data_IF_633863271973
#
_entry.id   IF_633863271973
#
_cell.length_a   1.000
_cell.length_b   1.000
_cell.length_c   1.000
_cell.angle_alpha   90.00
_cell.angle_beta   90.00
_cell.angle_gamma   90.00
#
_symmetry.space_group_name_H-M   'P 1'
#
loop_
_entity.id
_entity.type
_entity.pdbx_description
1 polymer ?
#
# COMPACT_ATOMS: atom_id res chain seq x y z
N UNK A 1 10.37 21.55 18.04
CA UNK A 1 9.07 20.77 17.34
C UNK A 1 8.58 20.75 19.00
N UNK A 2 7.71 21.38 19.64
CA UNK A 2 6.97 21.82 21.26
C UNK A 2 6.53 20.63 21.17
N UNK A 3 6.73 19.51 22.47
CA UNK A 3 5.50 18.52 22.32
C UNK A 3 4.15 19.05 22.26
N UNK A 4 3.36 19.26 21.04
CA UNK A 4 2.24 19.37 21.56
C UNK A 4 1.38 18.16 21.84
N UNK A 5 0.71 18.04 23.24
CA UNK A 5 -0.38 16.81 23.55
C UNK A 5 -1.57 16.82 22.99
N UNK A 6 -1.36 15.99 21.40
CA UNK A 6 -2.30 15.61 20.31
C UNK A 6 -3.82 15.01 21.25
N UNK A 7 -4.00 14.92 22.46
CA UNK A 7 -4.91 14.16 23.23
C UNK A 7 -5.77 15.42 23.32
N UNK A 8 -5.66 16.23 23.60
CA UNK A 8 -6.33 17.60 23.84
C UNK A 8 -6.76 17.99 22.49
N UNK A 9 -6.28 17.77 21.52
CA UNK A 9 -6.57 17.87 20.43
C UNK A 9 -7.94 16.99 19.82
N UNK A 10 -7.20 15.94 20.21
CA UNK A 10 -8.41 14.73 19.51
C UNK A 10 -9.83 14.75 20.28
N UNK A 11 -9.74 15.53 21.50
CA UNK A 11 -11.35 15.63 22.25
C UNK A 11 -11.65 16.79 21.92
N UNK A 12 -11.14 18.02 20.67
CA UNK A 12 -12.29 18.63 20.90
C UNK A 12 -13.39 18.55 19.10
N UNK A 13 -14.67 18.70 20.01
CA UNK A 13 -15.71 18.39 19.11
C UNK A 13 -16.14 18.60 17.80
N UNK A 14 -14.77 19.36 17.28
CA UNK A 14 -14.89 19.49 15.61
C UNK A 14 -13.69 19.37 15.11
N UNK A 15 -12.77 18.63 15.68
CA UNK A 15 -11.57 18.02 14.93
C UNK A 15 -11.95 16.97 14.20
N UNK A 16 -11.11 17.42 12.76
CA UNK A 16 -11.21 17.04 11.14
C UNK A 16 -11.16 15.03 11.88
N UNK A 17 -9.58 15.11 12.20
CA UNK A 17 -9.11 13.91 12.60
C UNK A 17 -8.90 13.69 14.18
N UNK A 18 -10.06 13.13 14.07
CA UNK A 18 -9.80 12.41 15.66
C UNK A 18 -8.90 11.45 16.02
N UNK A 19 -8.44 11.26 16.74
CA UNK A 19 -6.89 10.73 17.27
C UNK A 19 -7.89 9.38 18.40
N UNK A 20 -7.74 7.88 18.00
CA UNK A 20 -8.03 7.25 19.18
C UNK A 20 -6.91 6.30 19.82
N UNK A 21 -6.02 7.01 19.46
CA UNK A 21 -4.91 5.78 20.02
C UNK A 21 -3.17 6.57 19.65
N UNK A 22 -2.52 7.12 20.91
CA UNK A 22 -1.51 7.46 20.57
C UNK A 22 -0.34 6.80 21.31
N UNK A 23 1.46 6.51 20.30
CA UNK A 23 2.01 5.81 20.91
C UNK A 23 3.42 6.34 19.92
N UNK A 24 4.68 6.41 21.51
CA UNK A 24 5.61 6.76 20.70
C UNK A 24 6.45 5.42 20.34
N UNK A 25 6.99 5.21 19.44
CA UNK A 25 7.81 3.76 18.86
C UNK A 25 9.44 4.35 18.80
N UNK A 26 10.22 3.18 19.51
CA UNK A 26 11.46 3.43 19.29
C UNK A 26 12.18 2.60 18.49
N UNK A 27 11.99 3.03 16.85
CA UNK A 27 12.23 2.17 15.64
C UNK A 27 13.00 1.16 15.64
N UNK A 28 14.27 1.25 16.47
CA UNK A 28 15.32 -0.06 16.86
C UNK A 28 14.76 -1.15 17.73
N UNK A 29 13.56 -0.80 18.22
CA UNK A 29 12.79 -2.05 18.50
C UNK A 29 11.99 -3.14 17.61
N UNK A 30 11.78 -2.40 16.55
CA UNK A 30 11.37 -2.96 15.33
C UNK A 30 12.07 -4.03 14.75
N UNK A 31 13.88 -3.93 14.68
CA UNK A 31 14.86 -4.51 14.59
C UNK A 31 15.02 -6.03 15.29
N UNK A 32 14.33 -5.97 16.74
CA UNK A 32 14.20 -7.02 17.31
C UNK A 32 12.44 -7.97 17.03
N UNK A 33 11.78 -6.98 16.78
CA UNK A 33 10.82 -8.00 16.74
C UNK A 33 10.39 -8.83 15.83
N UNK A 34 10.28 -10.03 16.10
CA UNK A 34 10.82 -11.08 14.81
C UNK A 34 9.26 -11.27 14.81
N UNK A 35 8.18 -10.63 14.73
CA UNK A 35 6.64 -11.08 14.51
C UNK A 35 6.42 -10.34 13.20
N UNK A 36 6.98 -9.11 13.64
CA UNK A 36 6.74 -7.42 12.67
C UNK A 36 7.68 -8.15 11.83
N UNK A 37 9.08 -8.62 11.76
CA UNK A 37 9.70 -9.04 10.38
C UNK A 37 9.54 -9.67 9.85
N UNK A 38 8.84 -11.11 10.25
CA UNK A 38 7.96 -11.91 9.60
C UNK A 38 6.38 -11.14 8.47
N UNK A 39 5.84 -10.96 9.07
CA UNK A 39 4.72 -9.91 8.39
C UNK A 39 5.34 -9.38 7.28
N UNK A 40 6.46 -8.68 6.54
CA UNK A 40 7.23 -8.27 5.49
C UNK A 40 8.08 -9.37 4.65
N UNK A 41 7.71 -11.10 5.38
CA UNK A 41 8.96 -11.46 4.65
C UNK A 41 10.58 -11.40 5.25
N UNK A 42 10.80 -10.98 6.27
CA UNK A 42 11.91 -10.44 6.39
C UNK A 42 12.76 -11.42 7.58
N UNK A 43 11.62 -12.37 8.37
CA UNK A 43 12.19 -13.61 9.66
C UNK A 43 13.36 -14.19 9.11
N UNK A 44 13.14 -14.86 7.87
CA UNK A 44 14.69 -16.04 7.54
C UNK A 44 15.53 -15.20 6.78
N UNK A 45 15.78 -13.95 6.98
CA UNK A 45 16.93 -13.06 6.84
C UNK A 45 18.04 -13.11 7.98
N UNK A 46 18.87 -13.52 7.69
CA UNK A 46 19.87 -13.43 9.24
C UNK A 46 20.34 -12.33 9.77
N UNK A 47 19.82 -12.26 11.15
CA UNK A 47 19.74 -11.38 11.80
C UNK A 47 21.20 -10.83 12.04
N UNK A 48 21.38 -9.52 12.49
CA UNK A 48 22.12 -8.39 11.71
C UNK A 48 23.27 -9.11 12.41
N UNK A 49 23.19 -9.93 13.78
CA UNK A 49 23.58 -10.51 14.67
C UNK A 49 24.74 -11.98 13.82
N UNK A 50 23.83 -12.71 13.25
CA UNK A 50 24.94 -13.74 12.50
C UNK A 50 26.14 -13.43 11.35
N UNK A 51 25.86 -12.07 10.80
CA UNK A 51 26.87 -11.47 10.26
C UNK A 51 28.34 -11.13 10.89
N UNK A 52 27.85 -10.49 12.64
CA UNK A 52 28.78 -10.95 13.66
C UNK A 52 29.28 -12.10 14.30
N UNK A 53 28.58 -12.91 14.38
CA UNK A 53 28.66 -14.53 14.70
C UNK A 53 29.58 -14.96 13.84
N UNK A 54 29.51 -14.75 12.12
CA UNK A 54 30.37 -15.66 11.13
C UNK A 54 31.77 -14.89 11.07
N UNK A 55 32.05 -14.01 12.31
CA UNK A 55 33.65 -13.80 11.94
C UNK A 55 33.82 -12.55 11.44
N UNK A 56 33.09 -12.16 10.50
CA UNK A 56 33.11 -10.95 9.30
C UNK A 56 33.27 -9.76 10.11
N UNK A 57 34.82 -9.64 10.97
CA UNK A 57 35.24 -8.09 11.41
C UNK A 57 36.12 -7.47 10.60
N UNK A 58 35.43 -6.53 9.71
CA UNK A 58 35.27 -5.56 8.93
C UNK A 58 34.80 -4.79 8.11
N UNK A 59 34.98 -3.54 7.72
CA UNK A 59 34.11 -2.74 6.68
C UNK A 59 33.59 -3.27 5.24
N UNK A 60 33.43 -4.27 5.48
CA UNK A 60 32.34 -5.00 4.20
C UNK A 60 31.14 -4.74 5.23
N UNK A 61 30.34 -3.67 4.91
CA UNK A 61 28.99 -3.73 4.04
C UNK A 61 28.21 -4.42 3.42
N UNK A 62 27.79 -5.54 3.20
CA UNK A 62 27.12 -6.34 2.15
C UNK A 62 26.66 -4.78 1.34
N UNK A 63 27.26 -5.67 0.00
CA UNK A 63 26.74 -4.18 -0.99
C UNK A 63 24.74 -4.20 -1.22
N UNK A 64 24.68 -2.95 -1.41
CA UNK A 64 23.13 -2.56 -1.77
C UNK A 64 22.62 -3.03 -2.63
N UNK A 65 23.54 -3.82 -3.24
CA UNK A 65 22.20 -4.82 -4.34
C UNK A 65 21.63 -6.31 -3.26
N UNK A 66 22.54 -6.91 -2.67
CA UNK A 66 22.06 -7.83 -2.11
C UNK A 66 20.62 -7.67 -1.27
N UNK A 67 19.77 -8.55 -0.60
CA UNK A 67 18.84 -8.44 -0.07
C UNK A 67 18.81 -8.01 1.90
N UNK A 68 20.27 -8.62 2.46
CA UNK A 68 20.85 -7.77 3.03
C UNK A 68 21.31 -7.16 3.41
N UNK A 69 22.03 -6.00 2.55
CA UNK A 69 22.57 -5.08 2.43
C UNK A 69 21.42 -3.81 2.27
N UNK A 70 20.44 -4.15 1.50
CA UNK A 70 18.96 -3.33 1.69
C UNK A 70 18.16 -3.54 2.83
N UNK A 71 18.27 -4.38 3.59
CA UNK A 71 18.02 -4.40 4.72
C UNK A 71 18.69 -4.16 6.07
N UNK A 72 19.94 -3.98 5.89
CA UNK A 72 20.48 -2.84 7.14
C UNK A 72 20.32 -1.61 6.76
N UNK A 73 20.27 -0.80 5.58
CA UNK A 73 20.30 0.29 4.94
C UNK A 73 18.59 0.82 5.39
N UNK A 74 17.42 -0.36 5.19
CA UNK A 74 16.26 -0.01 5.85
C UNK A 74 16.37 0.05 7.42
N UNK A 75 16.54 -0.60 8.19
CA UNK A 75 16.68 -0.94 9.63
C UNK A 75 17.78 0.20 10.25
N UNK A 76 18.32 0.95 9.55
CA UNK A 76 19.41 1.41 10.04
C UNK A 76 18.59 3.01 10.79
N UNK A 77 19.16 3.02 11.75
CA UNK A 77 17.89 4.42 12.62
C UNK A 77 18.79 5.22 13.25
N UNK A 78 20.12 5.34 12.93
CA UNK A 78 21.28 5.91 13.83
C UNK A 78 21.10 7.32 13.56
N UNK A 79 20.15 8.30 12.88
CA UNK A 79 20.21 9.09 12.75
C UNK A 79 18.99 10.00 13.41
N UNK A 80 17.74 8.77 13.30
CA UNK A 80 17.01 8.92 14.30
C UNK A 80 15.70 7.79 14.62
N UNK A 81 15.70 7.63 15.96
CA UNK A 81 15.36 6.53 16.25
C UNK A 81 13.96 5.95 17.16
N UNK A 82 13.05 7.73 16.92
CA UNK A 82 11.82 7.74 17.66
C UNK A 82 10.70 8.06 16.33
N UNK A 83 9.65 7.49 16.47
CA UNK A 83 8.28 8.15 15.57
C UNK A 83 7.14 8.16 16.83
N UNK A 84 6.38 8.89 16.49
CA UNK A 84 4.81 9.24 17.27
C UNK A 84 4.16 8.61 16.27
N UNK A 85 3.04 7.89 16.47
CA UNK A 85 2.33 6.92 15.65
C UNK A 85 0.90 7.28 16.22
N UNK A 86 -0.08 7.91 15.49
CA UNK A 86 -1.41 8.78 15.63
C UNK A 86 -2.21 7.94 14.93
N UNK A 87 -2.92 6.82 15.59
CA UNK A 87 -4.50 6.00 14.92
C UNK A 87 -5.27 6.82 15.37
N UNK A 88 -6.31 7.00 14.35
CA UNK A 88 -7.43 7.86 14.46
C UNK A 88 -8.66 7.83 12.98
N UNK A 89 -9.47 8.14 13.56
CA UNK A 89 -10.69 8.63 12.87
C UNK A 89 -11.03 9.66 11.37
N UNK A 90 -11.40 9.38 10.55
CA UNK A 90 -11.70 10.68 9.82
C UNK A 90 -12.78 10.52 9.03
N UNK A 91 -13.66 11.09 8.68
CA UNK A 91 -14.94 11.10 7.64
C UNK A 91 -14.67 11.17 5.91
N UNK A 92 -15.56 9.88 5.60
CA UNK A 92 -15.19 10.10 4.20
C UNK A 92 -16.48 9.39 3.76
N UNK A 93 -16.54 8.73 2.76
CA UNK A 93 -18.18 7.90 1.84
C UNK A 93 -17.62 6.15 1.90
N UNK A 94 -18.81 5.21 2.22
CA UNK A 94 -18.92 3.99 1.83
C UNK A 94 -19.40 3.47 0.67
N UNK A 95 -19.59 2.57 -0.01
CA UNK A 95 -19.79 2.21 -1.43
C UNK A 95 -21.08 2.45 -1.93
N UNK A 96 -22.03 3.15 -0.92
CA UNK A 96 -23.24 3.73 -1.33
C UNK A 96 -23.03 5.03 -1.92
N UNK A 97 -21.80 5.93 -1.58
CA UNK A 97 -21.22 7.04 -1.47
C UNK A 97 -22.40 7.74 -0.31
N UNK A 98 -22.69 6.98 0.74
CA UNK A 98 -22.89 7.66 1.85
C UNK A 98 -22.02 7.46 3.41
N UNK A 99 -22.11 8.92 3.76
CA UNK A 99 -21.19 9.14 4.98
C UNK A 99 -21.01 8.06 5.68
N UNK A 100 -19.67 7.76 5.88
CA UNK A 100 -19.07 6.81 6.99
C UNK A 100 -17.70 7.74 7.70
N UNK A 101 -17.57 6.57 8.81
CA UNK A 101 -16.05 6.88 9.36
C UNK A 101 -15.32 5.97 9.05
N UNK A 102 -13.97 6.18 8.51
CA UNK A 102 -12.95 5.59 8.76
C UNK A 102 -11.67 6.16 9.61
N UNK A 103 -10.82 4.87 9.21
CA UNK A 103 -9.36 4.84 10.13
C UNK A 103 -8.25 5.06 9.40
N UNK A 104 -6.98 5.70 9.79
CA UNK A 104 -6.14 5.00 9.60
C UNK A 104 -4.88 5.38 10.40
N UNK A 105 -3.73 5.55 10.39
CA UNK A 105 -2.24 6.38 10.78
C UNK A 105 -2.02 7.04 10.38
N UNK A 106 -1.09 8.37 11.28
CA UNK A 106 -0.66 9.38 11.05
C UNK A 106 1.08 8.79 11.80
N UNK A 107 2.21 8.77 10.75
CA UNK A 107 3.59 8.50 11.62
C UNK A 107 4.04 9.91 11.46
N UNK A 108 4.90 10.43 12.62
CA UNK A 108 5.98 12.01 12.63
C UNK A 108 7.30 11.45 13.16
N UNK A 109 8.18 12.15 12.50
CA UNK A 109 9.07 12.35 13.57
C UNK A 109 9.19 12.38 14.78
N UNK A 110 9.51 11.69 15.61
CA UNK A 110 9.10 12.68 17.07
C UNK A 110 10.30 14.05 17.44
N UNK A 111 10.90 13.85 17.21
CA UNK A 111 11.82 15.23 16.91
C UNK A 111 11.85 15.64 15.63
N UNK A 112 12.20 17.21 15.80
CA UNK A 112 12.85 18.19 14.27
C UNK A 112 11.07 18.38 13.63
N UNK A 113 11.75 19.14 12.75
CA UNK A 113 10.61 19.49 11.61
C UNK A 113 10.58 18.27 10.76
N UNK A 114 9.27 18.62 10.23
CA UNK A 114 8.34 18.02 9.35
C UNK A 114 8.71 18.19 7.84
N UNK A 115 9.67 17.85 7.39
CA UNK A 115 9.93 17.89 5.37
C UNK A 115 8.89 17.86 4.72
N UNK A 116 8.17 17.38 4.58
CA UNK A 116 6.79 17.36 3.90
C UNK A 116 6.39 15.85 3.77
N UNK A 117 4.57 15.63 3.88
CA UNK A 117 3.91 14.63 3.95
C UNK A 117 3.96 13.38 2.50
N UNK A 118 3.73 12.32 2.90
CA UNK A 118 3.70 11.20 2.38
C UNK A 118 2.49 10.67 2.33
N UNK A 119 1.65 10.83 1.64
CA UNK A 119 0.67 9.93 1.44
C UNK A 119 0.75 8.59 0.93
N UNK A 120 0.09 7.45 1.42
CA UNK A 120 0.74 6.38 1.28
C UNK A 120 -0.95 5.30 0.80
N UNK A 121 -0.76 4.85 0.25
CA UNK A 121 -1.87 4.09 0.00
C UNK A 121 -0.67 1.75 0.61
N UNK A 122 -1.62 1.69 0.66
CA UNK A 122 -0.97 0.45 1.47
C UNK A 122 -1.28 -0.53 0.25
N UNK A 123 -0.35 -1.65 0.57
CA UNK A 123 -0.56 -3.03 -0.39
C UNK A 123 -2.10 -4.24 0.64
N UNK A 124 -2.03 -5.22 -0.27
CA UNK A 124 -2.93 -5.95 0.09
C UNK A 124 -2.69 -6.47 1.38
N UNK A 125 -3.61 -6.13 2.60
CA UNK A 125 -3.71 -7.44 3.75
C UNK A 125 -4.85 -8.07 3.87
N UNK A 126 -5.06 -8.78 5.34
CA UNK A 126 -6.44 -9.65 4.95
C UNK A 126 -6.68 -9.58 6.55
N UNK A 127 -6.29 -9.28 7.03
CA UNK A 127 -6.15 -9.43 8.90
C UNK A 127 -6.32 -8.03 9.44
N UNK A 128 -7.19 -7.70 10.31
CA UNK A 128 -7.14 -6.65 10.51
C UNK A 128 -6.24 -5.89 11.74
N UNK A 129 -5.50 -6.90 12.03
CA UNK A 129 -3.90 -6.60 12.73
C UNK A 129 -3.06 -5.79 11.97
N UNK A 130 -3.06 -6.18 10.73
CA UNK A 130 -2.03 -5.83 9.79
C UNK A 130 -2.66 -4.25 9.11
N UNK A 131 -3.90 -3.85 9.53
CA UNK A 131 -4.29 -2.25 9.21
C UNK A 131 -3.25 -1.43 9.57
N UNK A 132 -3.02 -0.45 9.00
CA UNK A 132 -1.90 0.76 9.34
C UNK A 132 -2.40 1.21 10.94
N UNK A 133 -3.88 1.40 11.32
CA UNK A 133 -4.08 2.10 12.55
C UNK A 133 -3.49 0.96 13.31
N UNK A 134 -3.43 -0.40 13.23
CA UNK A 134 -2.97 -1.60 14.51
C UNK A 134 -1.28 -1.64 14.06
N UNK A 135 -0.91 -1.28 13.04
CA UNK A 135 0.59 -1.80 13.27
C UNK A 135 1.42 -0.36 12.63
N UNK A 136 2.85 -0.77 13.07
CA UNK A 136 3.51 0.25 12.15
C UNK A 136 4.01 -0.51 10.97
N UNK A 137 3.25 0.19 10.05
CA UNK A 137 3.69 -0.18 8.60
C UNK A 137 4.84 0.21 8.02
N UNK A 138 5.55 -0.93 7.01
CA UNK A 138 6.85 -0.87 6.27
C UNK A 138 6.56 0.55 5.98
N UNK A 139 6.23 1.05 4.98
CA UNK A 139 6.20 2.59 4.69
C UNK A 139 6.97 3.39 5.95
N UNK A 140 6.17 3.19 7.20
CA UNK A 140 6.52 3.86 8.15
C UNK A 140 7.98 4.24 8.87
N UNK A 141 8.82 3.64 8.10
CA UNK A 141 10.16 3.47 7.97
C UNK A 141 10.67 4.40 7.56
N UNK A 142 9.99 5.18 6.43
CA UNK A 142 10.82 6.63 6.67
C UNK A 142 10.48 7.67 6.97
N UNK A 143 9.88 7.58 8.12
CA UNK A 143 9.76 8.62 9.35
C UNK A 143 10.80 8.88 9.35
N UNK A 144 12.31 8.18 9.92
CA UNK A 144 13.76 8.42 10.10
C UNK A 144 14.39 9.60 8.98
N UNK A 145 13.52 9.63 7.73
CA UNK A 145 13.95 10.81 6.84
C UNK A 145 13.45 12.07 7.39
N UNK A 146 12.42 12.46 8.31
CA UNK A 146 11.64 13.48 8.76
C UNK A 146 10.63 13.36 7.92
N UNK A 147 9.82 12.68 7.49
CA UNK A 147 8.42 12.81 6.27
C UNK A 147 7.28 12.51 7.26
N UNK A 148 6.23 13.52 7.07
CA UNK A 148 5.22 12.69 7.90
C UNK A 148 4.34 11.59 7.20
N UNK A 149 4.19 10.49 7.66
CA UNK A 149 3.25 9.73 6.32
C UNK A 149 1.40 9.68 6.99
N UNK A 150 0.83 9.77 5.99
CA UNK A 150 -0.39 9.64 6.35
C UNK A 150 -0.72 8.26 5.91
N UNK A 151 -1.40 7.29 6.35
CA UNK A 151 -1.57 5.79 5.70
C UNK A 151 -2.69 5.48 5.90
N UNK A 152 -3.84 5.89 5.21
CA UNK A 152 -5.40 5.11 5.37
C UNK A 152 -5.35 3.62 5.37
N UNK A 153 -6.51 3.12 6.45
CA UNK A 153 -7.11 1.60 6.66
C UNK A 153 -7.41 1.22 5.14
N UNK A 154 -8.26 2.17 4.26
CA UNK A 154 -9.22 1.64 3.29
C UNK A 154 -10.67 0.96 4.09
N UNK A 155 -11.50 1.59 3.36
CA UNK A 155 -13.01 0.66 3.88
C UNK A 155 -12.82 -1.06 3.98
N UNK A 156 -12.72 -1.68 4.93
CA UNK A 156 -12.77 -2.95 5.11
C UNK A 156 -12.17 -3.39 6.43
N UNK A 157 -11.35 -2.16 6.92
CA UNK A 157 -10.21 -2.53 7.83
C UNK A 157 -10.66 -1.43 8.98
N UNK A 158 -9.81 -1.50 10.19
CA UNK A 158 -9.42 -0.73 11.06
C UNK A 158 -11.31 -0.24 11.61
N UNK A 159 -11.75 0.73 11.72
CA UNK A 159 -13.31 1.13 11.91
C UNK A 159 -14.12 0.34 10.85
N UNK A 160 -14.11 -0.15 9.54
CA UNK A 160 -14.93 -0.74 9.15
C UNK A 160 -14.36 -2.22 8.92
N UNK A 161 -13.91 -2.93 9.93
CA UNK A 161 -13.19 -4.19 9.62
C UNK A 161 -14.68 -4.86 9.55
N UNK A 162 -15.60 -4.83 10.05
CA UNK A 162 -17.30 -5.23 9.70
C UNK A 162 -17.68 -5.24 8.10
N UNK A 163 -17.41 -4.38 7.79
CA UNK A 163 -17.04 -4.73 5.67
C UNK A 163 -16.24 -5.26 5.13
N UNK A 164 -17.30 -5.34 4.16
CA UNK A 164 -16.32 -6.02 2.50
C UNK A 164 -15.27 -4.56 2.02
N UNK A 165 -14.00 -5.17 2.23
CA UNK A 165 -13.11 -4.58 1.01
C UNK A 165 -12.95 -4.11 -0.23
N UNK A 166 -13.85 -3.33 -0.74
CA UNK A 166 -13.97 -3.11 -2.32
C UNK A 166 -12.43 -2.71 -3.00
N UNK A 167 -12.12 -3.75 -3.00
CA UNK A 167 -10.97 -4.30 -3.79
C UNK A 167 -10.51 -4.42 -4.70
N UNK A 168 -9.73 -2.98 -5.36
CA UNK A 168 -9.42 -2.34 -6.66
C UNK A 168 -10.20 -1.51 -7.04
N UNK A 169 -11.35 -1.43 -6.34
CA UNK A 169 -12.52 -0.55 -6.82
C UNK A 169 -11.43 1.48 -6.36
N UNK A 170 -11.03 1.69 -7.62
CA UNK A 170 -10.36 2.62 -7.68
C UNK A 170 -10.75 4.37 -7.17
N UNK A 171 -12.30 4.45 -7.79
CA UNK A 171 -12.60 6.13 -7.83
C UNK A 171 -12.78 6.12 -6.22
N UNK A 172 -13.65 5.02 -5.28
CA UNK A 172 -13.77 5.02 -4.52
C UNK A 172 -12.81 5.13 -3.26
N UNK A 173 -11.62 3.80 -3.31
CA UNK A 173 -10.49 4.17 -2.68
C UNK A 173 -9.63 4.93 -2.58
N UNK A 174 -9.39 5.84 -4.19
CA UNK A 174 -8.79 7.28 -4.13
C UNK A 174 -9.67 8.20 -2.46
N UNK A 175 -11.20 8.22 -3.64
CA UNK A 175 -11.67 9.40 -2.25
C UNK A 175 -11.37 8.97 -1.01
N UNK A 176 -11.45 7.72 -0.96
CA UNK A 176 -11.45 7.39 0.84
C UNK A 176 -9.66 8.03 1.28
N UNK A 177 -8.69 7.54 0.21
CA UNK A 177 -7.78 8.08 1.00
C UNK A 177 -7.54 9.35 0.97
N UNK A 178 -8.04 10.27 -0.15
CA UNK A 178 -7.56 12.07 -0.12
C UNK A 178 -9.01 12.43 1.37
N UNK A 179 -9.80 11.89 1.84
CA UNK A 179 -10.55 12.45 2.94
C UNK A 179 -9.90 12.31 3.79
N UNK A 180 -8.73 11.07 3.73
CA UNK A 180 -7.60 11.44 5.08
C UNK A 180 -6.40 12.25 5.12
N UNK A 181 -6.65 12.30 4.10
CA UNK A 181 -5.39 13.58 3.43
C UNK A 181 -6.26 14.99 3.92
N UNK A 182 -7.26 15.03 3.83
CA UNK A 182 -8.11 16.48 3.99
C UNK A 182 -8.64 16.46 5.75
N UNK A 183 -8.97 15.43 6.25
CA UNK A 183 -9.08 15.85 7.34
C UNK A 183 -7.26 15.34 8.42
N UNK A 184 -6.39 15.03 7.86
CA UNK A 184 -4.76 15.15 9.16
C UNK A 184 -4.39 16.64 8.67
N UNK A 185 -4.31 17.35 7.49
CA UNK A 185 -3.73 17.85 6.90
C UNK A 185 -3.78 19.71 8.11
N UNK A 186 -5.55 19.75 8.43
CA UNK A 186 -5.68 21.06 9.30
C UNK A 186 -5.13 20.68 10.44
N UNK A 187 -5.65 18.91 11.12
CA UNK A 187 -5.47 18.75 12.14
C UNK A 187 -3.45 19.48 12.81
N UNK A 188 -3.10 18.59 11.81
CA UNK A 188 -1.12 18.81 12.14
C UNK A 188 -1.28 20.31 11.98
N UNK A 189 -1.60 21.00 11.34
CA UNK A 189 -1.54 22.12 10.90
C UNK A 189 -1.80 23.20 12.26
N UNK A 190 -3.10 22.76 13.10
CA UNK A 190 -3.76 23.39 14.11
C UNK A 190 -2.45 23.50 15.03
N UNK A 191 -2.02 22.14 15.37
CA UNK A 191 -1.45 21.00 16.33
C UNK A 191 0.26 22.48 16.79
N UNK A 192 0.42 23.20 15.29
CA UNK A 192 2.04 23.20 14.53
C UNK A 192 2.75 22.61 14.13
N UNK A 193 2.31 21.39 13.59
CA UNK A 193 3.21 20.28 13.04
C UNK A 193 3.00 20.28 11.11
N UNK A 194 2.55 21.90 11.01
CA UNK A 194 3.07 21.95 9.48
C UNK A 194 4.51 21.38 8.40
N UNK A 195 4.29 20.92 7.02
CA UNK A 195 5.78 20.86 7.28
C UNK A 195 5.72 21.82 6.33
N UNK A 196 7.74 22.05 6.14
CA UNK A 196 8.41 22.75 5.81
C UNK A 196 8.01 22.95 4.03
N UNK A 197 8.03 22.34 3.28
CA UNK A 197 6.86 22.22 2.33
C UNK A 197 5.74 21.88 1.88
N UNK A 198 5.10 22.64 0.97
CA UNK A 198 3.69 22.39 1.09
C UNK A 198 3.53 21.20 -0.13
N UNK A 199 3.72 20.28 -0.99
CA UNK A 199 4.20 19.67 -2.28
C UNK A 199 4.02 18.13 -1.30
N UNK A 200 3.45 17.18 -2.03
CA UNK A 200 4.00 16.15 -1.30
C UNK A 200 4.07 14.94 -2.12
N UNK A 201 4.70 14.07 -1.64
CA UNK A 201 4.69 12.47 -2.10
C UNK A 201 3.83 11.50 -1.94
N UNK A 202 3.44 10.61 -2.92
CA UNK A 202 2.32 9.99 -3.08
C UNK A 202 3.03 8.41 -3.27
N UNK A 203 3.07 7.27 -3.10
CA UNK A 203 3.36 6.15 -2.81
C UNK A 203 2.72 5.16 -2.76
N UNK A 204 2.96 3.95 -2.91
CA UNK A 204 2.48 3.14 -3.39
C UNK A 204 2.55 1.43 -3.65
N UNK A 205 2.62 0.47 -3.45
CA UNK A 205 3.18 -0.63 -3.62
C UNK A 205 2.20 -1.61 -4.09
N UNK A 206 1.98 -2.47 -4.85
CA UNK A 206 1.31 -4.02 -5.41
C UNK A 206 -0.62 -3.35 -5.29
N UNK A 207 -1.71 -3.44 -4.73
CA UNK A 207 -3.06 -3.04 -4.99
C UNK A 207 -2.68 -1.23 -4.27
N UNK A 208 -1.74 -0.90 -4.04
CA UNK A 208 -1.57 0.38 -3.08
C UNK A 208 -0.58 1.08 -4.49
N UNK A 209 0.11 0.49 -5.22
CA UNK A 209 0.17 0.87 -6.44
C UNK A 209 -0.42 1.50 -7.20
N UNK A 210 -1.34 0.51 -7.93
CA UNK A 210 -2.89 0.55 -8.72
C UNK A 210 -2.84 2.22 -8.01
N UNK A 211 -3.97 2.11 -6.39
CA UNK A 211 -4.21 2.96 -5.50
C UNK A 211 -3.93 4.46 -5.89
N UNK A 212 -2.44 4.53 -5.57
CA UNK A 212 -1.93 5.30 -5.52
C UNK A 212 -1.06 6.16 -6.97
N UNK A 213 -1.99 5.61 -8.06
CA UNK A 213 -1.82 6.13 -9.15
C UNK A 213 -3.31 6.55 -9.38
N UNK A 214 -4.35 6.28 -8.92
CA UNK A 214 -5.62 6.36 -9.11
C UNK A 214 -5.78 7.50 -8.29
N UNK A 215 -5.11 7.71 -6.92
CA UNK A 215 -4.86 9.55 -6.16
C UNK A 215 -4.40 10.53 -7.20
N UNK A 216 -3.71 10.09 -7.85
CA UNK A 216 -2.79 11.10 -8.63
C UNK A 216 -3.78 11.74 -9.61
N UNK A 217 -4.51 10.73 -10.34
CA UNK A 217 -5.69 10.40 -11.19
C UNK A 217 -6.40 11.48 -10.54
N UNK A 218 -7.01 11.29 -9.30
CA UNK A 218 -8.17 12.35 -8.35
C UNK A 218 -8.27 13.46 -8.61
N UNK A 219 -6.64 13.91 -7.63
CA UNK A 219 -6.35 14.97 -7.92
C UNK A 219 -5.69 16.22 -9.00
N UNK A 220 -5.37 15.24 -9.95
CA UNK A 220 -5.15 16.20 -11.28
C UNK A 220 -6.21 16.47 -11.77
N UNK A 221 -7.26 15.33 -11.98
CA UNK A 221 -8.62 15.45 -13.19
C UNK A 221 -9.85 16.66 -12.39
N UNK A 222 -9.28 16.24 -11.17
CA UNK A 222 -10.73 17.43 -10.14
C UNK A 222 -10.00 19.00 -9.73
N UNK A 223 -8.83 19.00 -10.46
CA UNK A 223 -7.95 20.39 -10.05
C UNK A 223 -7.77 20.63 -8.84
N UNK A 224 -7.65 19.07 -7.90
CA UNK A 224 -7.35 19.62 -6.88
C UNK A 224 -6.37 20.43 -6.06
N UNK A 225 -6.38 21.16 -5.36
CA UNK A 225 -5.23 22.17 -5.26
C UNK A 225 -3.99 21.93 -3.79
N UNK A 226 -3.44 20.32 -4.64
CA UNK A 226 -2.49 19.53 -4.06
C UNK A 226 -1.13 19.68 -4.79
N UNK A 227 0.12 20.09 -4.25
CA UNK A 227 0.89 20.12 -5.10
C UNK A 227 1.56 18.95 -4.99
N UNK A 228 1.68 17.69 -6.31
CA UNK A 228 2.60 16.76 -6.19
C UNK A 228 3.90 17.14 -6.14
N UNK A 229 4.73 16.83 -5.82
CA UNK A 229 6.50 16.55 -5.89
C UNK A 229 6.61 15.30 -6.88
N UNK A 230 6.53 14.39 -6.41
CA UNK A 230 6.70 12.95 -7.01
C UNK A 230 5.67 11.73 -6.35
N UNK A 231 5.41 10.76 -7.30
CA UNK A 231 4.51 9.46 -7.19
C UNK A 231 5.05 8.77 -7.24
N UNK A 232 5.64 7.56 -6.15
CA UNK A 232 6.10 6.53 -6.31
C UNK A 232 4.92 4.97 -6.31
N UNK A 233 5.33 4.42 -7.89
CA UNK A 233 4.23 3.37 -7.79
C UNK A 233 5.26 2.20 -8.07
N UNK A 234 4.98 1.00 -7.07
CA UNK A 234 5.38 -0.09 -7.31
C UNK A 234 4.48 -1.38 -7.49
N UNK A 235 4.97 -1.99 -8.29
CA UNK A 235 4.35 -3.73 -8.21
C UNK A 235 2.62 -3.69 -8.86
N UNK A 236 2.34 -2.21 -9.44
CA UNK A 236 0.70 -2.59 -9.39
C UNK A 236 -0.12 -3.04 -10.57
N UNK A 237 -1.17 -3.54 -9.94
CA UNK A 237 -2.28 -4.52 -11.23
C UNK A 237 -3.16 -3.39 -12.00
N UNK A 238 -1.67 -2.35 -12.40
CA UNK A 238 -2.77 -1.24 -13.30
C UNK A 238 -3.87 -1.66 -14.46
N UNK A 239 -3.50 -2.83 -14.58
CA UNK A 239 -4.46 -3.19 -15.71
C UNK A 239 -5.26 -4.68 -14.86
N UNK A 240 -6.16 -4.32 -14.53
CA UNK A 240 -6.81 -5.43 -13.12
C UNK A 240 -7.52 -6.40 -14.13
N UNK A 241 -8.01 -6.52 -14.95
CA UNK A 241 -8.78 -7.65 -16.09
C UNK A 241 -7.49 -8.46 -16.64
N UNK A 242 -6.50 -7.68 -16.86
CA UNK A 242 -5.65 -8.61 -17.22
C UNK A 242 -4.76 -9.50 -16.06
N UNK A 243 -4.47 -8.66 -15.21
CA UNK A 243 -3.78 -9.16 -13.91
C UNK A 243 -4.98 -10.39 -13.53
N UNK A 244 -5.90 -10.47 -13.37
CA UNK A 244 -6.84 -11.61 -12.46
C UNK A 244 -7.03 -12.77 -13.67
N UNK A 245 -7.28 -12.35 -15.18
CA UNK A 245 -7.38 -13.21 -16.30
C UNK A 245 -6.06 -14.26 -16.23
N UNK A 246 -4.62 -13.31 -16.13
CA UNK A 246 -3.64 -14.73 -15.54
C UNK A 246 -3.72 -15.73 -15.21
N UNK A 247 -4.44 -15.18 -13.61
CA UNK A 247 -4.73 -16.51 -13.07
C UNK A 247 -5.70 -17.47 -13.56
N UNK A 248 -6.19 -17.34 -14.63
CA UNK A 248 -7.72 -18.50 -15.49
C UNK A 248 -6.81 -18.97 -16.32
N UNK A 249 -6.27 -17.69 -16.98
CA UNK A 249 -5.10 -18.35 -18.64
C UNK A 249 -4.09 -19.39 -18.25
N UNK A 250 -3.24 -19.42 -17.10
CA UNK A 250 -2.09 -19.77 -16.46
C UNK A 250 -2.53 -21.14 -15.39
N UNK A 251 -3.90 -21.54 -15.23
CA UNK A 251 -4.73 -21.71 -14.28
C UNK A 251 -4.05 -22.02 -13.30
N UNK A 252 -3.20 -20.78 -12.56
CA UNK A 252 -2.08 -21.03 -11.43
C UNK A 252 -2.22 -19.11 -11.05
N UNK A 253 -2.30 -19.46 -9.46
CA UNK A 253 -2.49 -18.44 -8.73
C UNK A 253 -0.89 -18.31 -7.67
N UNK A 254 0.37 -17.67 -7.63
CA UNK A 254 0.96 -18.09 -6.94
C UNK A 254 0.43 -17.41 -5.21
N UNK A 255 -0.32 -16.24 -5.63
CA UNK A 255 -1.37 -15.76 -4.10
C UNK A 255 -3.22 -15.92 -4.50
N UNK A 256 -3.24 -17.73 -4.12
CA UNK A 256 -4.40 -17.76 -4.24
C UNK A 256 -5.52 -17.33 -3.37
N UNK A 257 -5.21 -16.16 -2.46
CA UNK A 257 -6.50 -15.42 -1.71
C UNK A 257 -7.09 -14.22 -2.71
N UNK A 258 -5.78 -14.16 -3.78
CA UNK A 258 -6.32 -13.08 -4.72
C UNK A 258 -7.57 -13.08 -5.21
N UNK A 259 -7.72 -14.42 -5.89
CA UNK A 259 -8.89 -14.71 -7.00
C UNK A 259 -10.31 -14.75 -5.87
N UNK A 260 -10.69 -15.27 -4.72
CA UNK A 260 -11.94 -14.89 -3.83
C UNK A 260 -12.15 -13.12 -3.56
N UNK A 261 -10.66 -12.79 -3.01
CA UNK A 261 -10.21 -10.98 -2.61
C UNK A 261 -10.79 -10.11 -3.73
N UNK A 262 -10.37 -10.78 -4.81
CA UNK A 262 -10.44 -9.37 -6.13
C UNK A 262 -12.01 -9.44 -6.51
N UNK A 263 -12.49 -10.91 -6.92
CA UNK A 263 -13.63 -11.02 -7.50
C UNK A 263 -14.93 -10.54 -6.23
N UNK A 264 -14.61 -10.81 -5.06
CA UNK A 264 -15.68 -10.42 -3.50
C UNK A 264 -15.38 -8.77 -3.70
N UNK A 265 -14.15 -8.15 -3.98
CA UNK A 265 -14.12 -6.66 -3.81
C UNK A 265 -14.62 -5.80 -5.26
N UNK A 266 -14.68 -6.51 -6.47
CA UNK A 266 -15.60 -6.01 -7.55
C UNK A 266 -17.32 -6.36 -7.25
N UNK A 267 -17.00 -7.26 -7.27
CA UNK A 267 -18.78 -7.82 -6.75
C UNK A 267 -19.43 -6.35 -5.84
N UNK A 268 -18.94 -6.67 -4.65
CA UNK A 268 -19.46 -5.80 -4.12
C UNK A 268 -18.98 -3.88 -3.76
N UNK A 269 -18.08 -3.77 -4.02
CA UNK A 269 -17.33 -2.22 -4.61
C UNK A 269 -18.02 -1.86 -5.46
N UNK A 270 -18.64 -2.24 -6.80
CA UNK A 270 -19.32 -2.11 -8.05
C UNK A 270 -20.82 -2.36 -8.20
N UNK A 271 -21.60 -2.62 -6.42
CA UNK A 271 -22.99 -3.76 -6.62
C UNK A 271 -23.49 -4.06 -7.83
N UNK A 272 -22.30 -5.11 -8.05
CA UNK A 272 -22.29 -5.94 -9.20
C UNK A 272 -23.92 -7.07 -8.84
N UNK A 273 -24.81 -6.99 -9.80
CA UNK A 273 -25.96 -8.09 -9.51
C UNK A 273 -24.98 -9.48 -10.31
N UNK A 274 -24.16 -10.34 -9.04
CA UNK A 274 -23.29 -11.34 -9.27
C UNK A 274 -23.54 -12.44 -8.70
N UNK A 275 -23.91 -13.63 -8.52
CA UNK A 275 -23.73 -14.71 -7.39
C UNK A 275 -22.72 -15.54 -7.48
N UNK A 276 -22.00 -15.16 -6.68
CA UNK A 276 -20.66 -15.33 -6.20
C UNK A 276 -20.53 -16.73 -6.36
N UNK A 277 -21.83 -17.85 -6.07
CA UNK A 277 -21.76 -19.22 -5.41
C UNK A 277 -21.12 -19.64 -6.43
N UNK A 278 -22.13 -19.39 -7.92
CA UNK A 278 -21.76 -19.84 -9.37
C UNK A 278 -20.29 -19.62 -9.80
N UNK A 279 -19.59 -18.80 -8.83
CA UNK A 279 -18.23 -18.98 -9.45
C UNK A 279 -16.70 -19.26 -8.80
N UNK A 280 -17.10 -19.44 -7.26
CA UNK A 280 -16.23 -19.61 -6.75
C UNK A 280 -16.54 -21.60 -6.68
N UNK A 281 -16.00 -22.25 -6.06
CA UNK A 281 -16.00 -23.68 -5.71
C UNK A 281 -16.97 -23.39 -3.62
N UNK A 282 -17.99 -24.19 -3.96
CA UNK A 282 -18.18 -24.20 -2.65
C UNK A 282 -17.65 -24.28 -1.12
N UNK A 283 -16.85 -24.92 -1.07
CA UNK A 283 -15.99 -24.46 0.18
C UNK A 283 -15.45 -23.42 0.45
N UNK A 284 -14.96 -22.55 -0.73
CA UNK A 284 -14.45 -20.87 -0.73
C UNK A 284 -15.67 -20.20 -0.13
N UNK A 285 -16.54 -20.08 -1.08
CA UNK A 285 -17.39 -19.53 -1.62
C UNK A 285 -18.47 -19.40 0.23
N UNK A 286 -18.68 -20.84 0.91
CA UNK A 286 -18.97 -21.12 2.16
C UNK A 286 -18.10 -20.47 3.50
N UNK A 287 -17.17 -20.11 3.14
CA UNK A 287 -15.97 -20.15 4.36
C UNK A 287 -15.54 -18.38 4.11
N UNK A 288 -16.13 -17.71 3.02
CA UNK A 288 -15.71 -16.25 2.64
C UNK A 288 -15.73 -15.41 3.88
N UNK A 289 -16.83 -15.75 4.93
CA UNK A 289 -16.95 -14.79 5.14
C UNK A 289 -15.84 -15.18 6.63
N UNK A 290 -16.12 -16.22 7.31
CA UNK A 290 -14.80 -17.01 8.23
C UNK A 290 -13.71 -16.75 8.01
N UNK A 291 -13.02 -16.81 6.52
CA UNK A 291 -11.66 -16.69 6.43
C UNK A 291 -11.13 -15.52 5.53
N UNK A 292 -12.34 -14.85 4.95
CA UNK A 292 -12.34 -13.50 4.46
C UNK A 292 -12.42 -12.06 5.41
N UNK A 293 -13.98 -12.65 5.55
CA UNK A 293 -14.72 -11.23 6.14
C UNK A 293 -14.46 -11.40 7.34
N UNK A 294 -13.98 -12.16 8.05
CA UNK A 294 -13.94 -12.13 9.09
C UNK A 294 -12.49 -11.31 9.90
N UNK A 295 -11.84 -10.60 8.93
CA UNK A 295 -10.30 -10.12 9.03
C UNK A 295 -9.33 -10.35 10.08
N UNK A 296 -9.51 -12.32 10.30
CA UNK A 296 -8.76 -12.37 11.83
C UNK A 296 -7.61 -13.23 10.74
N UNK A 297 -7.40 -13.43 9.44
CA UNK A 297 -6.28 -14.10 9.30
C UNK A 297 -5.43 -13.31 8.19
N UNK A 298 -4.19 -13.72 8.01
CA UNK A 298 -3.19 -13.17 7.57
C UNK A 298 -3.48 -13.45 5.82
N UNK A 299 -2.90 -12.90 5.06
CA UNK A 299 -2.99 -12.99 3.40
C UNK A 299 -2.91 -14.65 3.17
N UNK A 300 -1.52 -14.47 4.26
CA UNK A 300 -0.81 -16.49 3.89
C UNK A 300 -1.45 -16.85 4.67
N UNK A 301 -1.77 -16.97 5.77
CA UNK A 301 -2.74 -17.93 6.27
C UNK A 301 -4.01 -18.03 5.21
N UNK A 302 -4.58 -17.18 4.66
CA UNK A 302 -6.09 -17.58 3.62
C UNK A 302 -5.60 -18.69 2.87
N UNK A 303 -4.34 -18.30 2.07
CA UNK A 303 -3.73 -19.19 1.30
C UNK A 303 -3.50 -20.59 1.59
N UNK A 304 -3.36 -20.70 2.96
CA UNK A 304 -3.10 -22.07 3.64
C UNK A 304 -4.51 -22.32 3.88
N UNK A 305 -5.31 -22.20 4.30
CA UNK A 305 -6.74 -22.17 4.12
C UNK A 305 -7.58 -22.74 2.44
N UNK A 306 -7.25 -22.44 1.52
CA UNK A 306 -7.28 -22.28 0.36
C UNK A 306 -6.81 -23.60 -0.03
N UNK A 307 -5.69 -24.02 0.28
CA UNK A 307 -5.01 -25.16 0.32
C UNK A 307 -4.25 -25.62 -1.05
N UNK A 308 -5.05 -25.01 -2.59
CA UNK A 308 -4.38 -24.77 -3.56
C UNK A 308 -3.86 -23.90 -4.42
N UNK A 309 -2.94 -23.68 -5.48
CA UNK A 309 -2.61 -22.64 -6.05
C UNK A 309 -3.08 -22.79 -7.57
N UNK A 310 -3.75 -23.99 -7.88
CA UNK A 310 -4.77 -24.09 -8.98
C UNK A 310 -5.97 -23.52 -8.82
N UNK A 311 -5.94 -22.70 -9.94
CA UNK A 311 -7.19 -21.72 -10.19
C UNK A 311 -8.19 -22.22 -10.16
N UNK A 312 -8.62 -23.71 -11.23
CA UNK A 312 -9.59 -24.19 -11.63
C UNK A 312 -10.23 -25.31 -10.29
N UNK A 313 -8.83 -25.30 -8.98
CA UNK A 313 -9.45 -26.02 -7.79
C UNK A 313 -10.26 -24.66 -6.76
N UNK A 314 -10.18 -23.57 -7.64
CA UNK A 314 -10.72 -22.39 -6.44
C UNK A 314 -12.17 -21.83 -7.14
N UNK A 315 -12.11 -22.12 -8.38
CA UNK A 315 -12.82 -21.37 -9.24
C UNK A 315 -13.64 -23.13 -10.00
N UNK A 316 -15.13 -22.56 -9.78
CA UNK A 316 -16.31 -23.42 -10.56
C UNK A 316 -16.40 -23.28 -12.42
N UNK A 317 -15.93 -24.47 -13.03
CA UNK A 317 -16.50 -24.05 -14.86
C UNK A 317 -16.85 -22.87 -15.20
N UNK A 318 -18.12 -21.97 -14.44
CA UNK A 318 -18.32 -21.37 -14.92
C UNK A 318 -17.54 -19.65 -14.74
N UNK A 319 -17.01 -20.07 -13.23
CA UNK A 319 -15.99 -19.05 -12.74
C UNK A 319 -15.15 -19.25 -13.87
N UNK A 320 -14.20 -19.83 -14.24
CA UNK A 320 -13.16 -20.61 -15.28
C UNK A 320 -13.75 -20.00 -17.06
N UNK A 321 -14.80 -19.95 -17.09
CA UNK A 321 -15.27 -19.21 -18.35
C UNK A 321 -15.52 -18.35 -18.49
N UNK A 322 -14.37 -17.46 -19.48
CA UNK A 322 -14.59 -16.11 -20.33
C UNK A 322 -16.21 -15.70 -20.84
N UNK A 323 -16.23 -17.12 -21.39
CA UNK A 323 -18.06 -16.56 -22.10
C UNK A 323 -19.06 -16.31 -21.44
N UNK A 324 -18.60 -17.01 -19.99
CA UNK A 324 -19.81 -16.93 -19.22
C UNK A 324 -20.27 -15.46 -18.79
N UNK A 325 -21.89 -15.16 -18.37
CA UNK A 325 -22.56 -14.48 -18.50
C UNK A 325 -21.98 -13.63 -16.55
N UNK A 326 -21.55 -14.62 -15.94
CA UNK A 326 -20.69 -14.41 -14.78
C UNK A 326 -19.38 -13.49 -14.85
N UNK A 327 -18.39 -14.12 -15.37
CA UNK A 327 -17.51 -13.78 -16.02
C UNK A 327 -17.13 -12.28 -16.53
N UNK A 328 -17.92 -12.40 -17.53
CA UNK A 328 -17.98 -11.40 -18.35
C UNK A 328 -18.32 -9.91 -18.01
N UNK A 329 -19.27 -10.34 -17.25
CA UNK A 329 -19.68 -8.66 -16.10
C UNK A 329 -18.58 -8.34 -15.06
N UNK A 330 -18.02 -9.45 -14.67
CA UNK A 330 -17.08 -9.87 -13.84
C UNK A 330 -15.52 -8.33 -14.16
N UNK A 331 -15.24 -8.90 -15.37
CA UNK A 331 -13.82 -8.88 -16.38
C UNK A 331 -14.64 -7.00 -16.91
N UNK A 332 -16.12 -6.68 -17.07
CA UNK A 332 -16.05 -5.49 -17.36
C UNK A 332 -15.96 -4.49 -16.41
N UNK A 333 -16.52 -4.93 -15.39
CA UNK A 333 -16.35 -3.62 -13.74
C UNK A 333 -14.39 -3.92 -13.76
N UNK A 334 -13.54 -4.89 -13.76
CA UNK A 334 -12.35 -4.62 -13.92
C UNK A 334 -11.65 -3.83 -14.61
N UNK A 335 -12.39 -3.76 -15.93
CA UNK A 335 -12.11 -2.88 -17.10
C UNK A 335 -12.48 -1.79 -17.15
N UNK A 336 -13.45 -1.39 -16.30
CA UNK A 336 -13.75 0.04 -15.61
C UNK A 336 -13.13 0.76 -14.73
N UNK A 337 -12.41 -0.02 -13.66
CA UNK A 337 -11.69 0.16 -12.39
C UNK A 337 -9.96 0.30 -13.01
N UNK A 338 -9.52 -0.10 -13.93
CA UNK A 338 -8.48 0.16 -14.53
C UNK A 338 -7.62 1.32 -14.72
N UNK A 339 -6.90 1.49 -14.19
CA UNK A 339 -6.04 3.13 -14.51
C UNK A 339 -5.83 3.36 -15.80
N UNK A 340 -5.35 2.22 -16.09
CA UNK A 340 -5.19 2.49 -17.79
C UNK A 340 -5.98 2.62 -18.35
N UNK A 341 -7.40 2.13 -18.68
CA UNK A 341 -8.48 2.71 -19.28
C UNK A 341 -8.97 4.54 -18.89
N UNK A 342 -8.61 4.74 -18.06
CA UNK A 342 -8.98 6.37 -18.01
C UNK A 342 -8.40 7.01 -18.95
N UNK A 343 -9.14 8.50 -19.68
CA UNK A 343 -8.50 9.28 -20.48
C UNK A 343 -7.86 10.22 -19.81
N UNK A 344 -6.61 9.91 -19.20
CA UNK A 344 -5.71 10.28 -18.29
C UNK A 344 -4.23 10.30 -18.56
N UNK A 345 -3.47 11.31 -18.55
CA UNK A 345 -2.07 10.73 -18.78
C UNK A 345 -1.82 11.97 -17.88
N UNK A 346 -0.47 10.98 -16.46
CA UNK A 346 -0.26 11.53 -15.21
C UNK A 346 0.69 13.22 -15.68
N UNK A 347 0.42 13.88 -14.64
CA UNK A 347 1.04 15.28 -15.15
C UNK A 347 2.06 15.45 -14.32
N UNK A 348 2.11 15.12 -13.02
CA UNK A 348 3.82 15.33 -11.67
C UNK A 348 3.94 14.66 -12.45
N UNK A 349 5.30 14.33 -11.69
CA UNK A 349 6.83 13.02 -11.94
C UNK A 349 6.28 11.63 -11.13
N UNK A 350 6.54 10.37 -11.92
CA UNK A 350 6.05 9.46 -11.32
C UNK A 350 7.63 9.02 -11.63
N UNK A 351 7.68 7.79 -10.58
CA UNK A 351 8.71 6.69 -10.34
C UNK A 351 8.07 5.52 -10.33
N UNK A 352 8.12 4.33 -11.55
CA UNK A 352 7.75 3.33 -11.16
C UNK A 352 8.40 2.03 -11.64
N UNK A 353 8.29 1.54 -10.72
CA UNK A 353 9.38 0.04 -10.53
C UNK A 353 8.19 -1.10 -10.52
N UNK A 354 8.92 -2.38 -11.12
CA UNK A 354 8.16 -4.01 -11.21
C UNK A 354 9.53 -4.58 -11.27
N UNK A 355 9.20 -5.12 -10.32
CA UNK A 355 10.16 -6.75 -10.96
C UNK A 355 9.76 -7.68 -12.10
N UNK A 356 10.74 -7.98 -12.82
CA UNK A 356 10.23 -8.39 -13.77
C UNK A 356 9.95 -10.17 -13.62
N UNK A 357 10.69 -10.51 -12.36
CA UNK A 357 10.64 -11.73 -12.07
C UNK A 357 8.91 -11.44 -10.72
N UNK A 358 7.89 -10.56 -10.89
CA UNK A 358 6.88 -10.73 -10.08
C UNK A 358 5.93 -11.77 -10.68
N UNK A 359 5.99 -12.57 -9.65
CA UNK A 359 4.81 -13.68 -9.36
C UNK A 359 3.10 -13.92 -9.24
N UNK A 360 2.85 -12.13 -8.97
CA UNK A 360 1.83 -12.27 -8.35
C UNK A 360 1.13 -11.14 -9.49
N UNK A 361 1.89 -9.99 -9.59
CA UNK A 361 1.55 -9.43 -10.63
C UNK A 361 2.22 -8.86 -11.63
N UNK A 362 1.45 -9.71 -12.77
CA UNK A 362 2.63 -9.78 -14.27
C UNK A 362 3.22 -8.21 -14.26
N UNK A 363 4.34 -8.34 -14.54
CA UNK A 363 5.60 -7.45 -15.30
C UNK A 363 4.45 -6.40 -16.51
N UNK A 364 3.65 -7.37 -17.08
CA UNK A 364 2.91 -6.81 -18.39
C UNK A 364 1.91 -5.54 -17.32
N UNK A 365 1.65 -4.96 -16.82
CA UNK A 365 1.17 -4.15 -16.05
C UNK A 365 2.29 -2.86 -16.23
N UNK A 366 2.94 -3.09 -16.13
CA UNK A 366 4.07 -1.98 -16.03
C UNK A 366 4.22 -1.17 -17.48
N UNK A 367 4.29 -2.44 -18.07
CA UNK A 367 4.80 -2.65 -19.77
C UNK A 367 3.43 -2.03 -20.27
N UNK A 368 2.22 -1.96 -19.77
CA UNK A 368 1.09 -1.73 -20.25
C UNK A 368 1.15 -0.02 -19.83
N UNK A 369 1.51 0.03 -18.45
CA UNK A 369 1.76 1.46 -18.07
C UNK A 369 2.65 2.38 -18.93
N UNK A 370 4.23 1.79 -19.37
CA UNK A 370 4.80 2.15 -20.21
C UNK A 370 4.17 2.82 -21.64
N UNK A 371 3.86 1.75 -21.79
CA UNK A 371 3.44 1.78 -22.97
C UNK A 371 1.76 3.28 -23.42
N UNK A 372 1.14 2.97 -22.40
CA UNK A 372 -0.36 3.90 -22.42
C UNK A 372 0.25 5.64 -22.02
N UNK A 373 1.34 5.80 -21.18
CA UNK A 373 1.50 6.62 -20.72
C UNK A 373 3.39 7.53 -20.99
N UNK A 374 3.56 7.07 -22.40
CA UNK A 374 4.23 7.06 -22.72
C UNK A 374 5.37 8.59 -23.29
N UNK A 375 4.39 9.97 -23.05
CA UNK A 375 4.32 11.14 -23.12
C UNK A 375 4.47 11.98 -21.65
N UNK A 376 4.43 10.85 -20.64
CA UNK A 376 4.64 11.41 -19.21
C UNK A 376 5.77 11.22 -18.94
N UNK A 377 6.12 12.50 -17.90
CA UNK A 377 7.46 11.88 -17.04
C UNK A 377 7.16 10.95 -16.19
N UNK A 378 7.42 10.02 -16.76
CA UNK A 378 8.08 8.55 -15.87
C UNK A 378 9.12 8.27 -15.63
N UNK A 379 9.46 8.06 -14.88
CA UNK A 379 11.13 7.59 -14.89
C UNK A 379 10.82 6.14 -13.87
N UNK A 380 11.20 4.93 -15.01
CA UNK A 380 10.51 3.76 -14.57
C UNK A 380 12.77 2.72 -14.15
N UNK A 381 11.89 1.78 -13.10
CA UNK A 381 12.83 0.91 -12.41
C UNK A 381 12.49 -0.62 -12.81
N UNK A 382 12.45 -1.39 -13.85
CA UNK A 382 12.66 -2.58 -14.20
C UNK A 382 13.65 -3.08 -14.25
N UNK A 383 13.96 -4.44 -13.83
CA UNK A 383 14.89 -5.43 -13.35
C UNK A 383 14.39 -7.16 -12.63
N UNK A 384 15.21 -7.01 -12.08
CA UNK A 384 14.95 -9.09 -11.96
C UNK A 384 15.47 -8.71 -10.20
N UNK A 385 14.21 -8.37 -9.42
CA UNK A 385 14.21 -7.75 -7.76
C UNK A 385 13.72 -8.88 -7.10
N UNK A 386 13.54 -10.34 -7.61
CA UNK A 386 12.95 -11.02 -7.06
C UNK A 386 11.79 -10.90 -6.88
N UNK A 387 10.75 -12.07 -6.57
CA UNK A 387 9.27 -12.55 -6.18
C UNK A 387 8.83 -10.83 -6.03
N UNK A 388 7.03 -10.53 -5.98
CA UNK A 388 6.17 -10.14 -5.51
C UNK A 388 6.54 -9.46 -4.16
N UNK A 389 7.10 -10.04 -3.34
CA UNK A 389 7.12 -9.97 -1.74
C UNK A 389 8.28 -9.32 -1.51
N UNK A 390 9.63 -9.70 -1.96
CA UNK A 390 10.58 -9.17 -2.03
C UNK A 390 10.55 -7.69 -3.08
N UNK A 391 10.63 -7.77 -4.02
CA UNK A 391 9.94 -6.39 -4.77
C UNK A 391 9.12 -6.00 -3.91
N UNK A 392 8.41 -5.77 -2.94
CA UNK A 392 8.02 -4.91 -1.90
C UNK A 392 8.85 -4.05 -1.34
N UNK A 393 10.01 -4.97 -0.42
CA UNK A 393 10.90 -4.58 0.18
C UNK A 393 11.96 -3.07 -0.19
N UNK A 394 12.35 -3.96 -1.34
CA UNK A 394 13.26 -3.28 -2.82
C UNK A 394 12.79 -2.13 -3.03
N UNK A 395 11.25 -1.79 -3.40
CA UNK A 395 10.89 -0.97 -3.64
C UNK A 395 11.10 -0.17 -2.73
N UNK A 396 10.29 -0.17 -1.03
CA UNK A 396 10.75 0.60 -0.12
C UNK A 396 12.09 1.23 0.13
N UNK A 397 13.21 0.45 0.10
CA UNK A 397 14.37 0.91 0.02
C UNK A 397 15.00 1.83 -1.34
N UNK A 398 14.47 1.74 -2.73
CA UNK A 398 14.39 2.83 -3.69
C UNK A 398 14.37 3.75 -3.95
N UNK A 399 12.60 3.97 -3.24
CA UNK A 399 12.01 5.02 -2.35
C UNK A 399 12.73 5.75 -1.42
N UNK A 400 13.41 5.19 -0.57
CA UNK A 400 14.16 5.98 0.53
C UNK A 400 15.48 6.32 -0.24
N UNK A 401 16.02 5.43 -1.19
CA UNK A 401 17.41 6.19 -1.74
C UNK A 401 16.93 7.80 -2.54
N UNK A 402 15.50 7.45 -3.14
CA UNK A 402 15.88 9.15 -4.16
C UNK A 402 14.64 10.17 -3.38
N UNK A 403 14.55 9.64 -1.98
CA UNK A 403 13.99 10.79 -1.30
C UNK A 403 15.08 11.30 -0.70
N UNK A 404 16.12 10.59 -0.14
CA UNK A 404 17.74 11.38 0.15
C UNK A 404 18.40 11.84 -1.16
N UNK A 405 18.23 11.50 -2.31
CA UNK A 405 18.54 12.38 -3.33
C UNK A 405 18.23 13.74 -3.73
N UNK A 406 16.50 13.60 -3.62
CA UNK A 406 15.27 14.54 -3.86
C UNK A 406 16.11 16.03 -2.86
N UNK A 407 16.10 15.43 -1.87
CA UNK A 407 16.74 16.34 -0.39
C UNK A 407 17.87 16.88 -0.22
N UNK A 408 19.17 16.15 -1.08
CA UNK A 408 20.96 16.08 -1.53
C UNK A 408 20.54 17.50 -2.64
N UNK A 409 19.61 17.42 -3.45
CA UNK A 409 19.26 18.26 -4.68
C UNK A 409 18.47 19.57 -4.42
N UNK A 410 17.85 19.88 -3.11
CA UNK A 410 16.92 20.75 -2.49
C UNK A 410 18.35 21.98 -1.56
N UNK A 411 19.15 20.97 -1.42
CA UNK A 411 20.40 21.40 -0.40
C UNK A 411 21.09 21.90 -1.08
N UNK A 412 21.40 21.97 -2.53
CA UNK A 412 22.41 22.69 -3.02
C UNK A 412 23.72 21.64 -2.99
N UNK A 413 23.63 20.20 -2.58
CA UNK A 413 24.71 19.54 -2.12
C UNK A 413 25.06 18.73 -3.76
N UNK A 414 25.42 18.85 -4.80
CA UNK A 414 25.68 18.01 -5.65
C UNK A 414 27.18 17.67 -5.46
N UNK A 415 27.50 16.76 -5.43
CA UNK A 415 28.71 16.01 -5.47
C UNK A 415 28.36 15.43 -7.01
N UNK A 416 28.97 15.72 -7.96
CA UNK A 416 29.51 15.47 -9.30
C UNK A 416 29.87 14.33 -9.32
#
# INVERSE_FOLDING_TARGET
>A
VQYVDFTDLAMAENATFRVTAQKTTDLRELTNDAEWLALWGMADTPAMDTANAAGITGPQRASSTTLAGIMQELLDFSKSTKALELSGLYKSIDVDGQPTILSGKVILPAKGPIKRYILVSHYTIASNKEAPSNIFSLEGLLVKLGYALIIPDYIGYGATADKVHPYLVMELTATNVLDMYYAVVPFLEKAGCAPEHDDIYLMGYSQGGATTMAVQHAIEHHDKPIKIRRVFAGGGPYDIKYTYDQFVETNWASYPCAVPIMMQGMVVGNKLDLDMSKMMQPFIYENLDAWVNSKLYTAGQINTLLGSHVTSDLLTEIGMDRTSKEVSELYKAMVNNSILTYSWTPKAPVFMFHSMDDDVVPFENAMRAKSKWKNANIQYSFGHFGNHQMGCVRFIYTVQTLLENDEKEENGNFTF
#
